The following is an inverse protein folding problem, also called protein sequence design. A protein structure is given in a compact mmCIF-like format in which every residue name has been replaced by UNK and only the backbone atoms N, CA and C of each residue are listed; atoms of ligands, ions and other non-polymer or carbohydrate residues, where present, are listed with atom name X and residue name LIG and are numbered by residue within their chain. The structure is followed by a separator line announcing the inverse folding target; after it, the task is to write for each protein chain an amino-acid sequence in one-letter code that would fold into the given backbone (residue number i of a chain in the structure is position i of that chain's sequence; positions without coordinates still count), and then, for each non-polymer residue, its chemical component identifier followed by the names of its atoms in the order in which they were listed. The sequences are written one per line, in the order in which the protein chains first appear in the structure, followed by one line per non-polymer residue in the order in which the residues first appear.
data_IF_008955364176
#
_entry.id   IF_008955364176
#
_cell.length_a   1.000
_cell.length_b   1.000
_cell.length_c   1.000
_cell.angle_alpha   90.00
_cell.angle_beta   90.00
_cell.angle_gamma   90.00
#
_symmetry.space_group_name_H-M   'P 1'
#
loop_
_entity.id
_entity.type
_entity.pdbx_description
1 polymer ?
#
# COMPACT_ATOMS: atom_id res chain seq x y z
N UNK A 1 -20.02 -7.86 -28.64
CA UNK A 1 -20.91 -7.27 -28.04
C UNK A 1 -20.91 -7.45 -26.88
N UNK A 2 -20.61 -9.18 -26.07
CA UNK A 2 -20.56 -9.50 -24.44
C UNK A 2 -18.91 -9.69 -24.24
N UNK A 3 -18.11 -9.72 -25.10
CA UNK A 3 -16.61 -10.19 -24.98
C UNK A 3 -15.66 -8.73 -24.93
N UNK A 4 -15.98 -7.61 -25.38
CA UNK A 4 -15.49 -6.23 -24.84
C UNK A 4 -16.20 -6.00 -23.43
N UNK A 5 -17.27 -5.78 -23.13
CA UNK A 5 -17.49 -5.83 -21.85
C UNK A 5 -16.79 -7.11 -20.54
N UNK A 6 -16.50 -7.61 -21.00
CA UNK A 6 -15.91 -8.63 -20.28
C UNK A 6 -14.06 -8.32 -20.34
N UNK A 7 -13.73 -8.07 -21.89
CA UNK A 7 -12.13 -7.18 -21.98
C UNK A 7 -12.66 -6.20 -20.42
N UNK A 8 -13.34 -5.17 -21.21
CA UNK A 8 -13.51 -3.88 -20.28
C UNK A 8 -13.43 -4.32 -18.49
N UNK A 9 -14.42 -5.14 -18.34
CA UNK A 9 -14.53 -5.56 -16.70
C UNK A 9 -13.35 -5.69 -16.07
N UNK A 10 -12.81 -6.83 -16.70
CA UNK A 10 -11.16 -7.56 -16.24
C UNK A 10 -10.53 -6.42 -16.27
N UNK A 11 -10.28 -5.06 -17.40
CA UNK A 11 -9.24 -3.88 -17.55
C UNK A 11 -9.82 -3.28 -16.20
N UNK A 12 -11.41 -2.79 -15.62
CA UNK A 12 -11.60 -2.17 -14.46
C UNK A 12 -10.96 -2.90 -13.55
N UNK A 13 -10.86 -4.25 -12.93
CA UNK A 13 -10.29 -4.78 -11.71
C UNK A 13 -9.07 -4.85 -11.99
N UNK A 14 -8.24 -4.61 -13.05
CA UNK A 14 -7.35 -4.64 -12.98
C UNK A 14 -6.26 -3.33 -13.01
N UNK A 15 -7.13 -2.54 -13.54
CA UNK A 15 -6.76 -0.88 -13.26
C UNK A 15 -6.99 -0.48 -11.72
N UNK A 16 -7.04 -1.13 -10.79
CA UNK A 16 -6.76 -0.46 -9.02
C UNK A 16 -5.30 -1.22 -9.24
N UNK A 17 -4.54 -1.42 -9.58
CA UNK A 17 -2.92 -1.55 -9.49
C UNK A 17 -2.06 -0.55 -9.82
N UNK A 18 -2.58 0.77 -10.49
CA UNK A 18 -2.21 1.64 -10.70
C UNK A 18 -2.82 3.15 -10.27
N UNK A 19 -2.96 2.87 -9.25
CA UNK A 19 -2.91 3.58 -7.86
C UNK A 19 -2.33 4.87 -8.38
N UNK A 20 -1.75 5.85 -8.78
CA UNK A 20 -0.58 7.15 -8.23
C UNK A 20 -0.88 6.99 -6.58
N UNK A 21 0.45 6.86 -6.16
CA UNK A 21 0.98 7.40 -4.71
C UNK A 21 1.77 8.36 -5.41
N UNK A 22 1.08 9.52 -6.09
CA UNK A 22 1.21 10.46 -5.02
C UNK A 22 1.87 11.45 -4.90
N UNK A 23 2.02 12.43 -5.94
CA UNK A 23 3.19 13.74 -5.46
C UNK A 23 2.50 14.17 -3.69
N UNK A 24 3.48 15.15 -3.40
CA UNK A 24 2.41 16.04 -2.07
C UNK A 24 3.83 15.46 -0.77
N UNK A 25 4.80 16.13 -0.64
CA UNK A 25 5.70 17.45 -0.43
C UNK A 25 6.78 17.08 0.31
N UNK A 26 7.40 17.32 -0.69
CA UNK A 26 8.83 17.61 0.04
C UNK A 26 9.17 18.99 -0.07
N UNK A 27 8.66 19.37 1.59
CA UNK A 27 9.02 21.18 1.82
C UNK A 27 10.61 21.24 1.74
N UNK A 28 11.13 22.07 0.44
CA UNK A 28 12.25 22.20 0.02
C UNK A 28 12.63 23.45 1.41
N UNK A 29 12.57 22.69 2.37
CA UNK A 29 13.22 24.17 3.93
C UNK A 29 12.20 23.54 4.81
N UNK A 30 13.87 22.31 5.60
CA UNK A 30 13.53 21.99 6.97
C UNK A 30 14.85 20.77 6.74
N UNK A 31 15.82 21.22 6.90
CA UNK A 31 16.84 20.77 7.95
C UNK A 31 17.31 19.18 8.21
N UNK A 32 18.58 18.89 8.08
CA UNK A 32 19.46 17.85 8.62
C UNK A 32 18.55 17.01 9.30
N UNK A 33 17.84 16.21 9.31
CA UNK A 33 17.20 15.34 10.46
C UNK A 33 16.82 14.07 9.67
N UNK A 34 17.16 12.75 10.23
CA UNK A 34 17.28 11.80 9.79
C UNK A 34 15.70 11.53 8.47
N UNK A 35 15.49 11.67 7.24
CA UNK A 35 14.61 11.28 6.47
C UNK A 35 14.21 9.64 6.83
N UNK A 36 13.46 9.83 7.74
CA UNK A 36 12.68 8.71 7.49
C UNK A 36 11.55 8.42 6.68
N UNK A 37 11.89 6.86 5.43
CA UNK A 37 11.07 6.68 4.66
C UNK A 37 9.74 6.78 5.08
N UNK A 38 8.82 7.42 4.02
CA UNK A 38 7.20 7.84 4.12
C UNK A 38 6.96 6.70 3.42
N UNK A 39 5.87 6.12 4.04
CA UNK A 39 5.19 4.53 3.51
C UNK A 39 3.66 5.51 3.42
N UNK A 40 3.14 4.66 2.16
CA UNK A 40 1.82 4.85 2.32
C UNK A 40 1.07 3.73 3.19
N UNK A 41 0.09 4.34 3.58
CA UNK A 41 -1.33 3.01 3.69
C UNK A 41 -1.42 2.06 2.94
N UNK A 42 -1.49 2.18 1.73
CA UNK A 42 -1.70 0.70 1.06
C UNK A 42 -0.92 0.51 0.47
N UNK A 43 0.25 0.93 0.52
CA UNK A 43 1.75 0.03 0.45
C UNK A 43 2.08 -1.12 1.74
N UNK A 44 1.38 -0.49 3.27
CA UNK A 44 1.54 -1.35 3.94
C UNK A 44 0.28 -2.32 4.30
N UNK A 45 -0.91 -1.80 3.57
CA UNK A 45 -1.86 -3.33 3.51
C UNK A 45 -1.44 -3.92 2.62
N UNK A 46 -0.58 -3.64 1.03
CA UNK A 46 -0.09 -4.77 0.18
C UNK A 46 0.98 -5.67 1.11
N UNK A 47 2.27 -5.23 1.46
CA UNK A 47 3.05 -5.40 2.08
C UNK A 47 2.50 -6.64 3.01
N UNK A 48 1.51 -6.31 4.00
CA UNK A 48 0.97 -7.25 5.20
C UNK A 48 -0.02 -8.18 4.68
N UNK A 49 -0.20 -8.53 3.30
CA UNK A 49 -1.49 -8.90 2.85
C UNK A 49 -2.77 -8.96 3.42
N UNK A 50 -2.84 -7.30 3.55
CA UNK A 50 -4.07 -7.28 4.32
C UNK A 50 -4.01 -7.58 6.06
N UNK A 51 -2.81 -7.22 6.64
CA UNK A 51 -2.87 -7.35 7.97
C UNK A 51 -3.42 -9.41 8.13
N UNK A 52 -2.76 -9.96 7.19
CA UNK A 52 -3.46 -11.47 7.16
C UNK A 52 -2.34 -12.52 8.67
N UNK A 53 -3.35 -13.29 9.21
CA UNK A 53 -3.01 -14.22 10.54
C UNK A 53 -1.66 -14.89 10.07
N UNK A 54 -1.65 -15.42 9.03
CA UNK A 54 -0.89 -16.34 8.59
C UNK A 54 0.78 -15.45 8.58
N UNK A 55 0.57 -14.01 8.07
CA UNK A 55 1.91 -12.96 8.61
C UNK A 55 2.10 -12.30 9.74
N UNK A 56 1.07 -12.87 10.72
CA UNK A 56 1.48 -12.40 12.39
C UNK A 56 2.42 -13.10 12.71
N UNK A 57 3.28 -12.42 13.35
CA UNK A 57 4.74 -13.04 14.07
C UNK A 57 4.04 -13.35 15.47
N UNK A 58 3.00 -12.40 16.13
CA UNK A 58 2.86 -12.19 17.39
C UNK A 58 2.09 -10.79 17.92
N UNK A 59 1.78 -11.01 19.44
CA UNK A 59 1.10 -9.63 19.71
C UNK A 59 1.87 -9.63 21.07
N UNK A 60 2.06 -8.05 21.34
CA UNK A 60 2.39 -7.44 22.87
C UNK A 60 1.78 -6.60 23.15
N UNK A 61 2.20 -5.89 24.29
CA UNK A 61 2.02 -4.47 24.72
C UNK A 61 1.52 -3.54 23.41
N UNK A 62 2.77 -3.80 22.76
CA UNK A 62 2.63 -2.78 21.63
C UNK A 62 2.02 -2.78 20.51
N UNK A 63 0.70 -4.14 20.58
CA UNK A 63 0.18 -4.42 19.29
C UNK A 63 0.75 -5.72 18.47
N UNK A 64 0.35 -5.44 17.56
CA UNK A 64 0.49 -6.87 16.88
C UNK A 64 1.85 -6.31 15.42
N UNK A 65 2.31 -7.84 15.51
CA UNK A 65 3.63 -7.77 14.14
C UNK A 65 3.69 -8.61 13.45
N UNK A 66 3.46 -8.26 11.77
CA UNK A 66 3.32 -8.85 10.75
C UNK A 66 4.91 -8.80 9.97
N UNK A 67 4.76 -9.67 9.39
CA UNK A 67 5.59 -9.89 8.37
C UNK A 67 5.16 -9.53 7.34
N UNK A 68 6.05 -8.86 5.90
CA UNK A 68 5.90 -8.45 4.93
C UNK A 68 6.32 -9.68 3.77
#
# INVERSE_FOLDING_TARGET
MLSFALIFYAWRTKKKSHLKDEETFVNEDQKQDLELPFFSFSKIVMATSNFSMDNKLGKGDFGAVYKF
#
